data_IF_505280501722
#
_entry.id   IF_505280501722
#
_cell.length_a   1.000
_cell.length_b   1.000
_cell.length_c   1.000
_cell.angle_alpha   90.00
_cell.angle_beta   90.00
_cell.angle_gamma   90.00
#
_symmetry.space_group_name_H-M   'P 1'
#
loop_
_entity.id
_entity.type
_entity.pdbx_description
1 polymer ?
#
# COMPACT_ATOMS: atom_id res chain seq x y z
N UNK A 1 -3.50 -13.37 13.26
CA UNK A 1 -4.63 -12.61 13.25
C UNK A 1 -5.91 -13.34 12.73
N UNK A 2 -6.25 -13.64 11.72
CA UNK A 2 -6.64 -14.19 10.83
C UNK A 2 -6.79 -16.03 10.30
N UNK A 3 -5.48 -16.39 10.69
CA UNK A 3 -4.64 -17.53 10.26
C UNK A 3 -5.61 -19.14 11.08
N UNK A 4 -6.67 -19.10 11.65
CA UNK A 4 -7.60 -19.93 12.56
C UNK A 4 -9.26 -19.24 11.90
N UNK A 5 -9.33 -18.47 10.85
CA UNK A 5 -10.39 -17.96 10.93
C UNK A 5 -10.81 -18.55 9.49
N UNK A 6 -11.84 -18.72 8.83
CA UNK A 6 -12.63 -19.22 7.72
C UNK A 6 -12.05 -17.86 6.63
N UNK A 7 -11.36 -17.88 5.44
CA UNK A 7 -11.28 -17.02 4.65
C UNK A 7 -11.90 -17.07 3.33
N UNK A 8 -13.17 -16.24 3.01
CA UNK A 8 -13.62 -16.57 2.28
C UNK A 8 -12.74 -15.96 0.93
N UNK A 9 -13.60 -16.10 -0.94
CA UNK A 9 -12.36 -16.04 -1.61
C UNK A 9 -12.27 -14.24 -1.63
N UNK A 10 -13.11 -13.51 -1.22
CA UNK A 10 -12.56 -11.95 -1.05
C UNK A 10 -12.05 -11.45 0.18
N UNK A 11 -11.00 -10.99 1.21
CA UNK A 11 -11.16 -10.49 2.10
C UNK A 11 -10.63 -9.10 2.29
N UNK A 12 -11.78 -7.87 2.75
CA UNK A 12 -11.26 -6.47 2.77
C UNK A 12 -10.99 -6.62 3.99
N UNK A 13 -9.24 -5.99 3.85
CA UNK A 13 -8.65 -5.73 5.02
C UNK A 13 -8.51 -4.28 5.69
N UNK A 14 -9.19 -3.18 4.35
CA UNK A 14 -9.51 -1.26 5.00
C UNK A 14 -10.18 -1.62 3.67
N UNK A 15 -11.43 -0.39 4.46
CA UNK A 15 -12.41 0.41 3.86
C UNK A 15 -12.39 1.39 4.73
N UNK A 16 -12.12 2.11 3.76
CA UNK A 16 -12.23 3.99 3.70
C UNK A 16 -13.91 5.02 4.08
N UNK A 17 -14.64 3.53 3.63
CA UNK A 17 -16.02 3.96 4.46
C UNK A 17 -16.23 3.17 5.45
N UNK A 18 -15.51 2.11 6.15
CA UNK A 18 -16.00 1.93 7.27
C UNK A 18 -16.06 2.09 8.80
N UNK A 19 -16.92 1.97 9.64
CA UNK A 19 -16.98 3.10 10.12
C UNK A 19 -15.78 2.85 11.57
N UNK A 20 -15.26 2.03 11.14
CA UNK A 20 -13.77 2.09 11.99
C UNK A 20 -12.85 1.48 10.91
N UNK A 21 -12.35 2.46 10.01
CA UNK A 21 -11.41 2.22 8.95
C UNK A 21 -10.14 1.64 9.59
N UNK A 22 -9.49 1.99 10.93
CA UNK A 22 -8.33 1.75 11.50
C UNK A 22 -7.96 0.41 12.48
N UNK A 23 -9.46 -0.13 12.68
CA UNK A 23 -9.31 -0.67 14.27
C UNK A 23 -8.49 -1.89 14.04
N UNK A 24 -7.50 -2.48 12.68
CA UNK A 24 -6.85 -3.52 12.22
C UNK A 24 -5.82 -3.20 12.82
N UNK A 25 -5.19 -1.65 13.15
CA UNK A 25 -4.10 -0.73 11.79
C UNK A 25 -3.49 0.01 13.41
N UNK A 26 -2.09 -0.17 13.69
CA UNK A 26 -1.47 0.89 13.86
C UNK A 26 -1.31 2.13 13.60
N UNK A 27 -1.36 3.18 13.75
CA UNK A 27 -0.57 4.20 12.90
C UNK A 27 0.81 5.35 13.56
N UNK A 28 1.61 5.25 13.01
CA UNK A 28 2.67 6.03 13.27
C UNK A 28 2.55 7.32 12.45
N UNK A 29 3.16 8.31 12.99
CA UNK A 29 3.05 10.04 12.76
C UNK A 29 4.49 10.42 12.88
N UNK A 30 4.52 11.06 12.42
CA UNK A 30 6.33 12.41 12.89
C UNK A 30 6.05 13.17 13.46
N UNK A 31 6.21 13.10 15.22
CA UNK A 31 5.92 14.10 15.94
C UNK A 31 6.57 15.53 16.19
N UNK A 32 7.64 14.97 15.64
CA UNK A 32 8.61 16.24 15.32
C UNK A 32 7.67 17.41 14.10
N UNK A 33 6.78 17.00 13.16
CA UNK A 33 6.96 17.95 12.31
C UNK A 33 4.95 18.08 12.31
N UNK A 34 4.04 18.01 13.60
CA UNK A 34 2.60 17.72 13.15
C UNK A 34 1.71 18.74 12.49
N UNK A 35 2.53 19.51 11.79
CA UNK A 35 1.92 20.46 10.60
C UNK A 35 1.49 19.73 9.21
N UNK A 36 2.40 19.07 9.15
CA UNK A 36 2.88 18.22 8.17
C UNK A 36 2.26 16.36 8.19
N UNK A 37 2.52 15.77 9.40
CA UNK A 37 2.47 14.62 9.22
C UNK A 37 1.38 14.20 10.09
N UNK A 38 0.74 13.64 9.41
CA UNK A 38 -0.89 13.09 10.16
C UNK A 38 -1.35 11.92 9.02
N UNK A 39 -2.26 11.64 9.84
CA UNK A 39 -3.68 10.64 8.80
C UNK A 39 -4.95 11.16 9.30
N UNK A 40 -5.63 11.53 8.57
CA UNK A 40 -6.60 11.70 8.16
C UNK A 40 -7.93 11.28 7.37
N UNK A 41 -9.47 11.35 7.97
CA UNK A 41 -10.23 10.93 6.76
C UNK A 41 -11.02 12.38 6.16
N UNK A 42 -10.87 12.46 5.01
CA UNK A 42 -11.58 13.51 4.06
C UNK A 42 -12.01 13.07 2.69
N UNK A 43 -13.29 13.48 2.11
CA UNK A 43 -13.89 13.76 1.36
C UNK A 43 -12.44 13.74 -0.09
N UNK A 44 -12.44 12.89 -0.90
CA UNK A 44 -11.60 13.21 -2.15
C UNK A 44 -11.81 14.49 -3.10
N UNK A 45 -12.70 14.87 -3.38
CA UNK A 45 -13.09 15.87 -4.26
C UNK A 45 -12.85 17.13 -3.15
N UNK A 46 -13.32 16.87 -2.02
CA UNK A 46 -13.91 18.61 -0.85
C UNK A 46 -12.86 18.81 -0.24
N UNK A 47 -11.59 17.68 -0.12
CA UNK A 47 -10.66 18.09 0.98
C UNK A 47 -11.43 18.30 2.63
N UNK A 48 -12.75 17.98 2.45
CA UNK A 48 -13.62 18.09 4.11
C UNK A 48 -13.87 16.65 4.32
N UNK A 49 -13.70 16.93 6.31
CA UNK A 49 -13.50 17.67 6.99
C UNK A 49 -11.64 18.28 6.82
N UNK A 50 -11.83 19.18 7.02
CA UNK A 50 -10.21 19.70 7.36
C UNK A 50 -9.61 19.03 8.72
N UNK A 51 -7.77 18.17 8.30
CA UNK A 51 -7.55 18.54 9.71
C UNK A 51 -7.77 18.84 10.72
N UNK A 52 -7.41 18.02 12.07
CA UNK A 52 -7.12 19.07 13.37
C UNK A 52 -5.96 20.38 13.05
N UNK A 53 -5.94 21.40 13.98
CA UNK A 53 -4.73 22.09 13.80
C UNK A 53 -3.69 21.48 14.62
N UNK A 54 -2.48 21.37 14.64
CA UNK A 54 -1.97 22.72 13.37
C UNK A 54 -1.83 21.77 12.37
N UNK A 55 -2.48 20.42 11.82
CA UNK A 55 -1.97 19.88 10.84
C UNK A 55 -2.98 20.72 9.00
N UNK A 56 -1.97 21.08 8.37
CA UNK A 56 -2.61 21.46 7.17
C UNK A 56 -2.02 20.01 5.98
N UNK A 57 -3.44 20.60 4.72
CA UNK A 57 -3.10 19.79 3.45
C UNK A 57 -2.17 20.43 2.90
N UNK A 58 -1.56 19.86 2.19
CA UNK A 58 -0.52 20.44 1.38
C UNK A 58 -0.82 19.83 -0.03
N UNK A 59 -1.14 21.27 -1.12
CA UNK A 59 -1.27 20.82 -2.56
C UNK A 59 -0.82 20.05 -3.50
N UNK A 60 -2.02 19.45 -4.21
CA UNK A 60 -1.39 17.97 -4.25
C UNK A 60 -0.48 18.24 -6.00
N UNK A 61 0.29 18.10 -6.30
CA UNK A 61 0.95 18.41 -6.90
C UNK A 61 0.87 17.38 -8.37
N UNK A 62 0.04 18.19 -9.36
CA UNK A 62 -0.47 17.14 -10.10
C UNK A 62 0.28 16.88 -12.07
N UNK A 63 1.79 17.86 -11.51
CA UNK A 63 2.32 17.60 -12.45
C UNK A 63 1.89 19.17 -14.12
N UNK A 64 1.22 19.57 -13.48
CA UNK A 64 0.51 20.68 -14.70
C UNK A 64 0.16 21.89 -14.14
N UNK A 65 0.65 23.39 -14.07
CA UNK A 65 -0.10 24.17 -13.69
C UNK A 65 -1.34 24.35 -14.66
N UNK A 66 -2.52 24.50 -13.77
CA UNK A 66 -3.81 24.84 -14.33
C UNK A 66 -4.74 23.68 -14.76
N UNK A 67 -4.48 22.52 -15.02
CA UNK A 67 -4.98 20.85 -14.37
C UNK A 67 -6.39 20.97 -13.56
N UNK A 68 -7.52 21.53 -13.65
CA UNK A 68 -8.34 21.08 -12.56
C UNK A 68 -8.30 19.66 -12.03
N UNK A 69 -8.49 18.88 -11.32
CA UNK A 69 -8.81 17.93 -10.19
C UNK A 69 -10.21 17.07 -10.66
N UNK A 70 -10.54 17.25 -12.00
CA UNK A 70 -11.92 16.98 -12.06
C UNK A 70 -11.84 15.62 -12.14
N UNK A 71 -11.13 14.34 -11.95
CA UNK A 71 -11.90 13.19 -11.88
C UNK A 71 -11.20 12.47 -10.36
N UNK A 72 -12.02 13.28 -10.01
CA UNK A 72 -11.93 12.59 -8.09
C UNK A 72 -13.05 11.29 -7.91
N UNK A 73 -13.06 11.51 -6.84
CA UNK A 73 -14.33 10.31 -6.04
C UNK A 73 -14.86 11.23 -5.42
N UNK A 74 -15.99 10.59 -4.97
CA UNK A 74 -17.45 11.58 -3.78
C UNK A 74 -17.49 10.70 -3.06
N UNK A 75 -16.34 10.35 -2.39
CA UNK A 75 -16.57 9.26 -1.16
C UNK A 75 -15.43 9.80 -0.15
N UNK A 76 -15.50 9.52 1.17
CA UNK A 76 -14.14 9.29 2.16
C UNK A 76 -12.96 8.47 2.30
N UNK A 77 -12.13 8.94 1.82
CA UNK A 77 -10.78 8.53 2.20
C UNK A 77 -9.55 9.21 3.25
N UNK A 78 -8.79 8.03 3.03
CA UNK A 78 -7.46 8.35 4.07
C UNK A 78 -6.44 8.74 3.45
N UNK A 79 -6.38 10.26 4.13
CA UNK A 79 -5.23 10.76 3.49
C UNK A 79 -4.25 10.51 4.24
N UNK A 80 -3.25 10.36 4.04
CA UNK A 80 -1.35 10.05 4.69
C UNK A 80 -0.52 11.40 4.20
N UNK A 81 -0.07 12.18 5.22
CA UNK A 81 0.75 12.92 4.57
C UNK A 81 1.98 12.85 5.55
N UNK A 82 2.98 12.96 5.09
CA UNK A 82 4.29 13.28 5.70
C UNK A 82 5.29 13.71 4.66
N UNK A 83 6.38 14.55 4.88
CA UNK A 83 7.55 15.27 4.24
C UNK A 83 8.40 13.96 4.28
N UNK A 84 8.69 13.25 5.83
CA UNK A 84 9.88 12.48 6.05
C UNK A 84 8.98 10.88 5.99
N UNK A 85 9.02 9.80 4.52
CA UNK A 85 8.42 8.78 3.40
C UNK A 85 8.33 8.08 5.26
N UNK A 86 9.67 7.39 5.77
CA UNK A 86 9.38 6.19 6.94
C UNK A 86 9.21 6.20 7.90
N UNK A 87 8.59 7.47 8.77
CA UNK A 87 8.51 8.10 9.89
C UNK A 87 6.46 7.86 9.92
N UNK A 88 5.88 8.08 9.09
CA UNK A 88 4.50 8.05 9.04
C UNK A 88 4.07 6.88 8.05
N UNK A 89 3.25 6.43 8.77
CA UNK A 89 2.80 4.87 8.00
C UNK A 89 1.51 4.91 8.83
N UNK A 90 0.67 3.58 8.42
CA UNK A 90 -0.02 2.91 8.74
C UNK A 90 0.30 1.27 8.60
N UNK A 91 -0.08 0.41 10.12
CA UNK A 91 0.14 -1.10 8.97
C UNK A 91 -1.00 -1.59 10.46
N UNK A 92 -0.98 -3.13 9.56
CA UNK A 92 -1.72 -4.08 10.13
C UNK A 92 -0.92 -5.77 10.13
N UNK A 93 -0.97 -6.28 10.63
CA UNK A 93 -1.46 -6.02 12.66
C UNK A 93 -0.77 -4.60 12.96
N UNK A 94 -1.26 -4.44 14.19
CA UNK A 94 -0.92 -3.26 14.94
C UNK A 94 0.65 -3.82 15.70
N UNK A 95 1.32 -4.99 14.83
CA UNK A 95 2.85 -4.79 15.67
C UNK A 95 3.93 -4.32 14.78
N UNK A 96 4.68 -3.05 15.78
CA UNK A 96 5.48 -2.52 15.52
C UNK A 96 6.63 -2.86 16.09
N UNK A 97 8.10 -3.01 16.04
CA UNK A 97 8.64 -3.15 15.00
C UNK A 97 8.00 -4.84 14.67
N UNK A 98 7.90 -5.11 13.45
CA UNK A 98 7.30 -6.59 12.62
C UNK A 98 8.56 -7.12 12.63
N UNK A 99 9.04 -8.93 13.50
CA UNK A 99 10.07 -9.52 13.63
C UNK A 99 9.86 -10.65 13.05
N UNK A 100 10.65 -11.69 13.23
CA UNK A 100 10.42 -13.09 12.35
C UNK A 100 9.62 -14.02 13.33
N UNK A 101 9.38 -13.38 15.25
CA UNK A 101 8.48 -14.00 15.75
C UNK A 101 7.24 -13.45 15.66
N UNK A 102 7.09 -12.37 15.13
CA UNK A 102 5.78 -11.76 15.76
C UNK A 102 4.73 -12.44 14.99
N UNK A 103 3.34 -12.71 15.58
CA UNK A 103 1.91 -12.96 14.74
C UNK A 103 1.03 -12.10 13.83
N UNK A 104 1.41 -12.96 12.21
CA UNK A 104 1.26 -12.35 11.70
C UNK A 104 -0.24 -12.00 10.89
N UNK A 105 -0.91 -11.45 9.71
CA UNK A 105 -2.05 -11.40 9.59
C UNK A 105 -2.26 -12.77 9.11
N UNK A 106 -1.45 -13.38 8.72
CA UNK A 106 -2.24 -15.03 8.50
C UNK A 106 -3.16 -15.16 6.93
N UNK A 107 -3.53 -14.47 6.11
CA UNK A 107 -4.29 -14.15 4.87
C UNK A 107 -3.53 -15.23 3.57
N UNK A 108 -4.35 -15.99 3.56
CA UNK A 108 -3.18 -16.92 2.55
C UNK A 108 -3.93 -16.58 1.20
N UNK A 109 -4.81 -15.64 0.69
CA UNK A 109 -5.10 -15.59 -0.48
C UNK A 109 -3.54 -14.98 -1.71
N UNK A 110 -3.29 -15.23 -2.68
CA UNK A 110 -2.24 -14.83 -3.80
C UNK A 110 -2.30 -14.01 -4.49
N UNK A 111 -3.42 -13.10 -4.11
CA UNK A 111 -3.90 -11.46 -4.60
C UNK A 111 -3.80 -10.36 -3.86
N UNK A 112 -2.93 -9.53 -3.66
CA UNK A 112 -3.20 -8.31 -2.90
C UNK A 112 -3.59 -7.14 -3.67
N UNK A 113 -4.30 -6.33 -3.43
CA UNK A 113 -4.60 -5.26 -4.05
C UNK A 113 -5.05 -4.01 -3.30
N UNK A 114 -4.39 -3.01 -4.14
CA UNK A 114 -4.22 -1.20 -3.37
C UNK A 114 -5.36 -0.93 -3.86
N UNK A 115 -6.01 0.20 -3.76
CA UNK A 115 -6.85 1.51 -4.48
C UNK A 115 -5.78 3.01 -3.67
N UNK A 116 -5.36 3.62 -4.44
CA UNK A 116 -4.61 4.75 -4.28
C UNK A 116 -4.56 5.74 -4.87
N UNK A 117 -4.57 6.80 -4.66
CA UNK A 117 -4.07 7.86 -5.21
C UNK A 117 -2.74 8.17 -5.19
N UNK A 118 -2.07 8.55 -5.87
CA UNK A 118 -0.88 9.46 -6.44
C UNK A 118 -1.06 11.32 -6.07
N UNK A 119 0.02 11.59 -5.37
CA UNK A 119 -0.60 12.56 -4.90
C UNK A 119 0.53 13.90 -5.83
N UNK A 120 1.64 13.21 -6.51
CA UNK A 120 2.53 13.76 -7.25
C UNK A 120 4.12 13.67 -6.21
N UNK A 121 4.01 12.95 -5.22
CA UNK A 121 4.89 13.24 -4.24
C UNK A 121 5.71 11.20 -4.22
N UNK A 122 6.88 11.39 -3.80
CA UNK A 122 7.30 10.21 -3.24
C UNK A 122 6.18 9.07 -2.88
N UNK A 123 6.04 7.72 -2.90
CA UNK A 123 5.04 6.85 -2.14
C UNK A 123 6.05 5.51 -2.14
N UNK A 124 5.41 4.86 -1.02
CA UNK A 124 5.80 3.52 -0.96
C UNK A 124 4.78 2.34 -0.14
N UNK A 125 4.91 1.37 -0.43
CA UNK A 125 4.06 0.29 0.67
C UNK A 125 4.70 -0.79 0.63
N UNK A 126 4.27 -1.86 1.92
CA UNK A 126 5.12 -2.99 2.02
C UNK A 126 4.20 -3.64 2.28
N UNK A 127 4.60 -5.27 1.95
CA UNK A 127 3.90 -6.86 1.97
C UNK A 127 5.07 -7.57 2.79
N UNK A 128 4.68 -8.24 4.07
CA UNK A 128 5.76 -9.28 4.39
C UNK A 128 4.69 -10.30 4.03
N UNK A 129 5.74 -11.10 3.70
CA UNK A 129 4.76 -12.56 3.14
C UNK A 129 5.51 -13.68 3.80
N UNK A 130 5.09 -14.93 3.97
CA UNK A 130 6.26 -16.10 4.47
C UNK A 130 5.42 -17.09 3.16
N UNK A 131 6.77 -18.04 3.29
CA UNK A 131 6.70 -19.03 2.35
C UNK A 131 6.25 -20.50 3.36
N UNK A 132 5.87 -21.30 2.95
CA UNK A 132 5.11 -22.42 3.68
C UNK A 132 6.49 -23.22 4.49
N UNK A 133 7.64 -23.04 4.37
CA UNK A 133 8.48 -23.23 5.42
C UNK A 133 8.96 -22.56 6.71
N UNK A 134 7.69 -21.20 6.73
CA UNK A 134 8.05 -20.23 7.63
C UNK A 134 8.72 -19.02 7.55
N UNK A 135 9.70 -19.09 6.53
CA UNK A 135 10.78 -18.18 5.86
C UNK A 135 9.81 -16.54 5.60
N UNK A 136 10.19 -15.58 6.33
CA UNK A 136 9.29 -14.35 5.90
C UNK A 136 10.41 -13.54 5.07
N UNK A 137 9.82 -12.57 4.15
CA UNK A 137 10.39 -11.60 3.59
C UNK A 137 9.44 -10.43 3.34
N UNK A 138 10.11 -9.17 2.97
CA UNK A 138 9.55 -8.06 3.04
C UNK A 138 9.35 -7.39 1.48
N UNK A 139 8.53 -7.33 0.97
CA UNK A 139 8.38 -6.69 -0.28
C UNK A 139 7.97 -5.35 -0.38
N UNK A 140 9.02 -4.37 -0.87
CA UNK A 140 8.70 -2.73 -0.81
C UNK A 140 8.39 -2.48 -2.43
N UNK A 141 7.17 -1.85 -2.72
CA UNK A 141 7.04 -1.43 -3.85
C UNK A 141 7.24 0.53 -3.41
N UNK A 142 7.73 1.03 -4.21
CA UNK A 142 8.37 2.69 -4.16
C UNK A 142 8.41 3.44 -5.69
N UNK A 143 8.06 4.43 -5.18
CA UNK A 143 8.20 5.11 -6.68
C UNK A 143 9.44 6.18 -6.89
N UNK A 144 10.46 5.63 -5.87
CA UNK A 144 11.88 6.60 -6.23
C UNK A 144 12.78 4.94 -6.40
N UNK A 145 12.03 4.11 -6.22
CA UNK A 145 13.06 2.89 -6.79
C UNK A 145 13.54 2.58 -8.57
N UNK A 146 14.32 2.73 -9.15
CA UNK A 146 14.15 2.56 -10.22
C UNK A 146 14.58 1.30 -10.90
N UNK A 147 15.43 0.22 -10.12
CA UNK A 147 15.93 -1.27 -10.08
C UNK A 147 15.12 -1.98 -9.02
N UNK A 148 14.83 -3.55 -9.75
CA UNK A 148 15.08 -4.16 -8.15
C UNK A 148 16.22 -4.40 -7.20
N UNK A 149 15.87 -4.88 -6.27
CA UNK A 149 17.27 -4.70 -4.95
C UNK A 149 16.60 -5.49 -4.21
N UNK A 150 17.47 -7.00 -3.67
CA UNK A 150 17.31 -7.72 -2.81
C UNK A 150 18.46 -7.07 -1.88
N UNK A 151 17.74 -6.79 -0.25
CA UNK A 151 18.90 -5.87 0.93
C UNK A 151 18.68 -7.09 2.05
N UNK A 152 19.67 -7.45 2.67
CA UNK A 152 19.44 -8.56 3.92
C UNK A 152 20.45 -8.25 4.46
N UNK A 153 20.29 -6.93 5.17
CA UNK A 153 20.88 -6.13 6.36
C UNK A 153 20.04 -6.56 7.43
N UNK A 154 19.10 -6.61 7.38
CA UNK A 154 18.08 -6.76 8.65
C UNK A 154 17.79 -8.10 9.18
N UNK A 155 16.85 -8.04 10.13
CA UNK A 155 16.24 -9.51 10.59
C UNK A 155 14.99 -10.60 9.53
N UNK A 156 14.76 -9.64 8.64
CA UNK A 156 14.01 -9.60 7.62
C UNK A 156 14.81 -9.56 6.17
N UNK A 157 15.02 -10.19 5.06
CA UNK A 157 14.94 -10.11 3.56
C UNK A 157 14.55 -8.80 3.41
N UNK A 158 14.54 -7.40 2.66
CA UNK A 158 14.05 -6.64 2.07
C UNK A 158 14.20 -7.04 0.41
N UNK A 159 13.27 -6.91 -0.16
CA UNK A 159 12.95 -6.83 -1.57
C UNK A 159 12.55 -5.87 -2.23
N UNK A 160 13.42 -4.75 -3.05
CA UNK A 160 12.99 -3.49 -3.27
C UNK A 160 12.19 -3.67 -4.41
N UNK A 161 11.40 -3.10 -5.09
CA UNK A 161 10.66 -2.86 -6.47
C UNK A 161 9.87 -1.30 -6.50
N UNK A 162 9.96 -1.38 -8.51
CA UNK A 162 9.90 0.15 -8.90
C UNK A 162 8.33 -0.49 -8.79
N UNK A 163 7.89 0.97 -8.54
CA UNK A 163 6.67 1.19 -8.84
C UNK A 163 6.39 2.80 -9.51
N UNK A 164 5.58 2.38 -10.65
CA UNK A 164 5.43 3.75 -11.32
C UNK A 164 3.97 4.13 -11.22
N UNK A 165 3.11 5.30 -10.97
CA UNK A 165 1.74 5.25 -11.62
C UNK A 165 1.68 5.46 -13.26
N UNK A 166 0.51 5.26 -13.38
CA UNK A 166 0.26 5.45 -14.98
C UNK A 166 0.39 7.09 -15.50
N UNK A 167 0.48 7.65 -16.25
CA UNK A 167 0.79 9.15 -16.89
C UNK A 167 -0.81 9.49 -16.60
N UNK A 168 -1.13 10.55 -15.85
CA UNK A 168 -2.36 10.70 -15.90
C UNK A 168 -2.48 11.86 -17.62
N UNK A 169 -2.95 11.46 -18.53
CA UNK A 169 -3.40 11.77 -19.53
C UNK A 169 -4.99 12.10 -19.82
N UNK A 170 -5.48 13.15 -19.45
CA UNK A 170 -6.86 13.67 -19.77
C UNK A 170 -7.76 12.86 -20.73
N UNK A 171 -7.41 12.10 -21.71
CA UNK A 171 -7.95 11.70 -22.73
C UNK A 171 -8.91 10.07 -21.85
N UNK A 172 -7.65 9.71 -21.84
CA UNK A 172 -8.27 8.00 -20.91
C UNK A 172 -8.16 7.58 -19.66
N UNK A 173 -7.72 8.49 -18.53
CA UNK A 173 -7.80 8.16 -17.42
C UNK A 173 -9.27 8.39 -16.73
N UNK A 174 -10.12 7.25 -16.34
CA UNK A 174 -11.35 7.56 -16.06
C UNK A 174 -11.54 8.61 -14.52
N UNK A 175 -10.41 8.51 -13.89
CA UNK A 175 -10.45 8.62 -12.51
C UNK A 175 -8.50 8.95 -12.13
N UNK A 176 -8.71 10.05 -10.85
CA UNK A 176 -6.83 10.25 -10.84
C UNK A 176 -6.73 8.96 -9.51
N UNK A 177 -7.24 7.91 -9.47
CA UNK A 177 -7.12 6.91 -8.76
C UNK A 177 -6.29 5.59 -9.49
N UNK A 178 -5.49 4.80 -8.77
CA UNK A 178 -4.24 3.44 -9.60
C UNK A 178 -5.37 2.85 -8.67
N UNK A 179 -5.16 1.09 -8.89
CA UNK A 179 -5.45 0.20 -8.38
C UNK A 179 -3.86 -0.74 -8.69
N UNK A 180 -3.01 -1.10 -7.53
CA UNK A 180 -1.88 -1.57 -7.48
C UNK A 180 -2.31 -3.22 -7.16
N UNK A 181 -2.19 -3.98 -7.95
CA UNK A 181 -2.60 -5.58 -8.22
C UNK A 181 -1.09 -6.66 -8.01
N UNK A 182 -1.03 -6.93 -7.14
CA UNK A 182 0.09 -8.10 -6.72
C UNK A 182 -0.21 -9.27 -6.94
N UNK A 183 0.78 -10.39 -7.58
CA UNK A 183 0.67 -11.36 -7.23
C UNK A 183 1.72 -12.37 -6.62
N UNK A 184 0.89 -12.37 -4.92
CA UNK A 184 2.44 -12.84 -4.53
C UNK A 184 3.31 -13.63 -4.79
N UNK A 185 2.78 -15.31 -4.63
CA UNK A 185 3.45 -16.09 -5.11
C UNK A 185 4.37 -15.70 -6.38
N UNK A 186 4.59 -15.18 -7.27
CA UNK A 186 5.03 -14.71 -8.08
C UNK A 186 6.23 -13.49 -7.54
N UNK A 187 5.78 -12.60 -6.68
CA UNK A 187 6.78 -11.87 -6.33
C UNK A 187 7.63 -12.91 -5.24
N UNK A 188 7.14 -13.89 -4.63
CA UNK A 188 7.99 -14.73 -4.04
C UNK A 188 9.02 -15.29 -4.19
N UNK A 189 9.08 -15.96 -5.61
CA UNK A 189 10.20 -16.07 -6.64
C UNK A 189 11.15 -15.22 -6.53
N UNK A 190 10.68 -13.95 -6.29
CA UNK A 190 12.11 -13.00 -6.84
C UNK A 190 12.63 -13.10 -5.81
N UNK A 191 12.95 -13.37 -4.12
CA UNK A 191 13.80 -13.55 -3.50
C UNK A 191 14.85 -14.88 -3.59
N UNK A 192 14.07 -15.40 -4.92
CA UNK A 192 15.80 -16.13 -4.77
C UNK A 192 16.30 -16.24 -5.99
N UNK A 193 15.82 -14.99 -6.63
CA UNK A 193 16.65 -14.37 -8.28
C UNK A 193 17.60 -13.63 -8.56
N UNK A 194 18.79 -14.47 -9.06
CA UNK A 194 20.46 -13.65 -8.72
C UNK A 194 20.71 -12.21 -9.42
N UNK A 195 19.43 -12.13 -9.92
CA UNK A 195 19.57 -10.66 -10.49
C UNK A 195 19.17 -9.72 -9.57
N UNK A 196 18.19 -10.01 -8.53
CA UNK A 196 18.27 -9.10 -7.63
C UNK A 196 19.13 -8.22 -6.89
N UNK A 197 20.27 -9.38 -6.25
CA UNK A 197 21.49 -9.42 -5.34
C UNK A 197 22.27 -8.72 -5.72
N UNK A 198 22.78 -7.59 -5.09
CA UNK A 198 23.87 -6.78 -5.19
C UNK A 198 25.23 -7.37 -5.13
N UNK A 199 26.00 -7.54 -5.62
CA UNK A 199 27.61 -8.04 -6.10
C UNK A 199 28.17 -7.44 -4.68
N UNK A 200 28.01 -6.29 -4.78
CA UNK A 200 28.54 -5.45 -3.42
C UNK A 200 28.46 -5.98 -2.04
N UNK A 201 27.41 -6.98 -1.82
CA UNK A 201 26.47 -7.35 -0.62
C UNK A 201 26.05 -8.29 -0.65
N UNK A 202 26.31 -9.83 -0.26
CA UNK A 202 25.84 -10.91 -0.71
C UNK A 202 24.85 -11.35 0.50
N UNK A 203 23.96 -11.24 0.59
CA UNK A 203 23.14 -12.12 1.95
C UNK A 203 23.69 -12.92 2.72
N UNK A 204 24.01 -12.28 4.17
CA UNK A 204 24.73 -12.99 5.40
C UNK A 204 24.45 -14.25 5.51
N UNK A 205 25.21 -15.76 5.93
CA UNK A 205 24.65 -16.84 5.66
C UNK A 205 23.33 -17.34 6.52
N UNK A 206 23.21 -16.27 7.43
CA UNK A 206 22.31 -16.55 8.19
C UNK A 206 20.76 -16.41 8.38
N UNK A 207 20.85 -15.18 7.12
CA UNK A 207 19.56 -15.08 6.38
C UNK A 207 18.96 -15.95 5.75
N UNK A 208 17.71 -16.10 6.12
CA UNK A 208 16.66 -17.59 5.36
C UNK A 208 15.73 -16.86 4.54
N UNK A 209 16.61 -16.59 3.03
CA UNK A 209 15.87 -16.34 2.03
C UNK A 209 14.24 -17.23 1.84
N UNK A 210 12.86 -16.42 1.45
CA UNK A 210 12.03 -17.05 1.31
C UNK A 210 12.23 -17.80 -0.19
N UNK A 211 11.89 -19.25 -0.11
CA UNK A 211 12.38 -20.14 -1.45
C UNK A 211 11.36 -20.71 -2.09
N UNK A 212 10.07 -21.15 -0.67
CA UNK A 212 9.37 -22.24 -1.31
C UNK A 212 8.43 -21.47 -1.72
N UNK A 213 7.23 -22.49 -1.82
CA UNK A 213 5.54 -22.23 -2.70
C UNK A 213 4.84 -20.77 -1.29
N UNK A 214 4.29 -19.98 -1.53
CA UNK A 214 3.71 -18.70 -1.06
C UNK A 214 2.32 -19.70 0.01
N UNK A 215 2.85 -19.31 1.78
CA UNK A 215 1.92 -19.59 2.73
C UNK A 215 1.14 -18.61 2.47
N UNK A 216 1.67 -17.29 3.30
CA UNK A 216 0.47 -16.38 3.53
C UNK A 216 1.14 -14.70 3.86
N UNK A 217 0.71 -13.52 3.82
CA UNK A 217 0.59 -12.58 4.04
C UNK A 217 0.73 -12.36 5.79
N UNK A 218 1.98 -11.65 5.84
CA UNK A 218 2.46 -11.54 7.58
C UNK A 218 1.89 -10.07 8.01
N UNK A 219 2.35 -8.84 7.11
CA UNK A 219 1.86 -8.02 7.45
C UNK A 219 1.11 -6.93 6.34
N UNK A 220 0.83 -5.77 6.18
CA UNK A 220 0.99 -4.83 5.40
C UNK A 220 1.22 -3.17 6.11
N UNK A 221 1.76 -2.64 5.08
CA UNK A 221 2.41 -1.34 5.58
C UNK A 221 2.35 0.08 4.37
N UNK A 222 1.29 0.73 4.87
CA UNK A 222 1.50 1.90 3.76
C UNK A 222 1.61 3.06 4.43
N UNK A 223 2.71 3.51 3.29
CA UNK A 223 3.50 5.09 4.19
C UNK A 223 2.83 6.30 3.43
N UNK A 224 3.19 7.41 4.01
CA UNK A 224 2.48 8.48 3.74
C UNK A 224 2.66 8.76 2.33
N UNK A 225 2.24 10.21 1.79
CA UNK A 225 2.15 10.88 1.18
C UNK A 225 1.37 10.24 -0.17
N UNK A 226 0.06 9.36 0.21
CA UNK A 226 -1.44 9.06 -0.31
C UNK A 226 -2.36 9.44 -0.15
N UNK A 227 -3.55 9.54 -1.27
CA UNK A 227 -4.64 8.70 -0.49
C UNK A 227 -4.69 7.45 -0.66
N UNK A 228 -5.53 6.57 0.15
CA UNK A 228 -6.02 5.37 0.28
C UNK A 228 -7.33 5.01 0.68
N UNK A 229 -8.02 3.85 -0.46
CA UNK A 229 -9.64 3.89 -0.18
C UNK A 229 -10.03 2.52 -0.10
N UNK A 230 -9.09 1.53 -0.34
CA UNK A 230 -9.37 0.07 0.03
C UNK A 230 -7.92 -0.49 0.02
N UNK A 231 -7.88 -1.52 0.70
CA UNK A 231 -7.11 -2.52 0.72
C UNK A 231 -7.52 -3.84 0.91
N UNK A 232 -7.85 -4.80 0.21
CA UNK A 232 -7.79 -6.08 -0.05
C UNK A 232 -7.25 -7.32 -0.56
N UNK A 233 -7.78 -8.42 -0.39
CA UNK A 233 -6.73 -9.63 -0.94
C UNK A 233 -7.59 -10.47 -1.40
N UNK A 234 -7.26 -11.49 -2.44
CA UNK A 234 -8.69 -12.08 -3.11
C UNK A 234 -8.01 -13.53 -3.68
N UNK A 235 -8.18 -14.74 -4.23
CA UNK A 235 -8.05 -15.85 -4.90
C UNK A 235 -8.08 -15.53 -6.19
N UNK A 236 -8.81 -14.33 -7.26
CA UNK A 236 -9.26 -14.27 -8.14
C UNK A 236 -8.05 -13.23 -8.75
N UNK A 237 -7.30 -13.12 -9.88
CA UNK A 237 -6.65 -11.88 -10.52
C UNK A 237 -7.89 -11.10 -10.76
N UNK A 238 -6.89 -9.16 -11.18
CA UNK A 238 -7.88 -8.50 -11.64
C UNK A 238 -8.41 -8.64 -12.89
N UNK A 239 -8.43 -9.69 -13.43
CA UNK A 239 -9.31 -9.71 -14.82
C UNK A 239 -10.29 -10.70 -14.73
N UNK A 240 -10.68 -10.90 -13.42
CA UNK A 240 -12.19 -11.41 -13.02
C UNK A 240 -13.04 -10.48 -12.64
N UNK A 241 -14.12 -10.96 -12.87
CA UNK A 241 -15.35 -9.93 -12.44
C UNK A 241 -15.11 -10.00 -10.90
N UNK A 242 -15.23 -8.90 -10.07
CA UNK A 242 -14.92 -8.25 -8.89
C UNK A 242 -16.38 -7.88 -8.75
N UNK A 243 -16.62 -7.83 -7.35
CA UNK A 243 -18.13 -6.99 -6.57
C UNK A 243 -17.78 -5.78 -6.62
N UNK A 244 -18.87 -4.97 -7.27
CA UNK A 244 -18.64 -3.46 -7.60
C UNK A 244 -18.75 -2.47 -6.46
N UNK A 245 -18.74 -3.28 -5.38
CA UNK A 245 -18.08 -1.88 -4.42
C UNK A 245 -16.37 -1.80 -4.19
N UNK A 246 -16.08 -3.04 -5.00
CA UNK A 246 -14.48 -2.83 -5.42
C UNK A 246 -13.48 -1.97 -6.66
N UNK A 247 -14.67 -1.67 -7.38
CA UNK A 247 -14.80 -1.06 -8.81
C UNK A 247 -14.22 0.25 -8.18
N UNK A 248 -13.72 0.89 -9.38
CA UNK A 248 -13.57 2.68 -9.13
C UNK A 248 -14.29 3.44 -10.43
N UNK A 249 -14.77 4.21 -9.54
CA UNK A 249 -16.52 4.85 -10.35
C UNK A 249 -15.58 6.07 -10.13
N UNK A 250 -14.80 6.93 -11.23
CA UNK A 250 -14.66 8.54 -11.20
C UNK A 250 -16.08 9.31 -11.24
N UNK A 251 -16.28 9.99 -10.64
CA UNK A 251 -17.72 11.22 -10.92
C UNK A 251 -16.96 12.38 -12.10
N UNK A 252 -18.23 12.26 -13.44
CA UNK A 252 -17.65 13.00 -14.14
C UNK A 252 -18.71 14.55 -13.80
N UNK A 253 -17.98 15.94 -13.37
CA UNK A 253 -18.79 16.82 -12.67
C UNK A 253 -19.54 17.49 -13.74
N UNK A 254 -19.32 16.82 -15.08
CA UNK A 254 -20.14 17.17 -15.90
C UNK A 254 -21.42 16.73 -15.82
N UNK A 255 -22.03 15.96 -14.85
CA UNK A 255 -23.28 14.95 -14.85
C UNK A 255 -24.24 15.44 -13.59
N UNK A 256 -23.72 16.14 -13.09
CA UNK A 256 -23.86 16.48 -11.66
C UNK A 256 -25.53 17.56 -11.87
N UNK A 257 -25.51 18.22 -12.57
CA UNK A 257 -26.58 18.88 -12.89
C UNK A 257 -28.28 18.29 -13.15
#
# INVERSE_FOLDING_TARGET
MFSGSVQPNTVSLFSSTGSLPLQLFSTQTDATLPEDSFIHLLNDTTNLPAPPPPASLTPIHTGKEGMKDTKTLIQTVLHIQSPTLPTTFIQCPPQYPFTSASRGLGLKHPWAHIQVRDLGREWSCEFGIADQSGRTGIVRLSTFQKQPRLDAVGDLPLLHLPLSFPQRTDEYSATTWSAVDLHLPRILSAFTSPEFVSEDQPPPPHIRLPAGSFSHVVYVRIYATCRLRRIWFSHAGPSQKIPWEFDLYGCDPARAD
#
